data_IF_466396426810
#
_entry.id   IF_466396426810
#
_cell.length_a   1.000
_cell.length_b   1.000
_cell.length_c   1.000
_cell.angle_alpha   90.00
_cell.angle_beta   90.00
_cell.angle_gamma   90.00
#
_symmetry.space_group_name_H-M   'P 1'
#
loop_
_entity.id
_entity.type
_entity.pdbx_description
1 polymer ?
#
# COMPACT_ATOMS: atom_id res chain seq x y z
N UNK A 1 5.30 11.97 26.93
CA UNK A 1 6.44 11.15 26.34
C UNK A 1 6.38 9.90 26.90
N UNK A 2 5.65 9.17 25.56
CA UNK A 2 5.33 8.03 25.86
C UNK A 2 6.68 7.14 25.97
N UNK A 3 6.63 5.94 27.13
CA UNK A 3 8.04 5.66 27.10
C UNK A 3 7.56 4.33 26.52
N UNK A 4 8.12 4.17 25.09
CA UNK A 4 8.00 2.77 24.53
C UNK A 4 9.36 1.86 24.57
N UNK A 5 9.02 1.69 26.12
CA UNK A 5 9.94 0.62 26.39
C UNK A 5 10.15 -0.87 26.28
N UNK A 6 10.87 -1.76 26.24
CA UNK A 6 10.87 -2.94 26.29
C UNK A 6 9.56 -4.17 26.92
N UNK A 7 8.75 -3.34 27.94
CA UNK A 7 8.09 -3.72 28.47
C UNK A 7 6.41 -3.15 27.91
N UNK A 8 6.11 -2.18 27.40
CA UNK A 8 5.48 -1.95 26.16
C UNK A 8 5.22 -2.61 25.36
N UNK A 9 6.30 -3.12 24.69
CA UNK A 9 6.02 -3.70 23.47
C UNK A 9 5.85 -5.65 23.97
N UNK A 10 6.66 -6.05 25.02
CA UNK A 10 6.24 -7.34 25.48
C UNK A 10 4.62 -7.48 25.91
N UNK A 11 4.26 -6.50 26.87
CA UNK A 11 2.97 -6.39 27.39
C UNK A 11 1.98 -6.65 25.71
N UNK A 12 2.25 -5.68 24.60
CA UNK A 12 1.33 -5.81 23.45
C UNK A 12 1.43 -6.97 23.00
N UNK A 13 2.47 -8.29 23.05
CA UNK A 13 2.74 -8.83 22.18
C UNK A 13 1.96 -10.22 23.47
N UNK A 14 2.06 -10.17 24.71
CA UNK A 14 1.41 -11.10 25.47
C UNK A 14 -0.25 -10.91 25.11
N UNK A 15 -1.13 -9.11 25.03
CA UNK A 15 -2.10 -9.27 24.87
C UNK A 15 -2.51 -9.64 23.98
N UNK A 16 -1.78 -10.05 22.74
CA UNK A 16 -2.08 -10.17 21.31
C UNK A 16 -1.85 -11.73 21.33
N UNK A 17 -1.41 -12.47 22.23
CA UNK A 17 -1.25 -13.93 21.87
C UNK A 17 -1.99 -14.38 22.98
N UNK A 18 -2.18 -14.00 23.82
CA UNK A 18 -3.83 -14.58 24.71
C UNK A 18 -5.10 -14.03 24.13
N UNK A 19 -5.32 -13.17 23.27
CA UNK A 19 -6.36 -12.36 22.08
C UNK A 19 -6.58 -13.56 20.66
N UNK A 20 -5.36 -14.33 20.47
CA UNK A 20 -5.48 -15.12 19.05
C UNK A 20 -5.67 -16.30 20.23
N UNK A 21 -5.59 -16.51 21.21
CA UNK A 21 -6.26 -17.95 21.84
C UNK A 21 -7.57 -17.86 22.05
N UNK A 22 -7.53 -16.93 22.69
CA UNK A 22 -9.40 -17.15 22.88
C UNK A 22 -9.88 -17.13 22.03
N UNK A 23 -9.71 -16.68 20.85
CA UNK A 23 -10.56 -16.58 19.26
C UNK A 23 -10.40 -17.77 18.54
N UNK A 24 -9.33 -19.17 19.11
CA UNK A 24 -9.22 -19.83 18.87
C UNK A 24 -8.13 -20.09 17.42
N UNK A 25 -7.58 -19.30 16.84
CA UNK A 25 -6.68 -18.89 15.78
C UNK A 25 -5.37 -20.02 15.74
N UNK A 26 -5.35 -20.82 14.82
CA UNK A 26 -4.69 -21.95 14.32
C UNK A 26 -3.36 -21.31 14.73
N UNK A 27 -2.62 -22.71 15.38
CA UNK A 27 -1.43 -22.48 16.12
C UNK A 27 -0.46 -21.97 14.83
N UNK A 28 -0.67 -22.15 13.60
CA UNK A 28 0.43 -22.29 12.23
C UNK A 28 0.25 -20.42 12.32
N UNK A 29 -0.79 -19.47 12.31
CA UNK A 29 -0.89 -18.35 12.48
C UNK A 29 -1.09 -17.76 13.45
N UNK A 30 -0.97 -18.28 14.69
CA UNK A 30 -0.29 -17.70 16.08
C UNK A 30 1.49 -17.39 16.07
N UNK A 31 1.72 -18.51 15.72
CA UNK A 31 3.38 -18.94 15.50
C UNK A 31 3.99 -17.55 14.56
N UNK A 32 3.35 -17.73 13.49
CA UNK A 32 3.59 -16.48 12.37
C UNK A 32 3.38 -15.26 12.88
N UNK A 33 2.77 -14.81 13.55
CA UNK A 33 2.41 -13.78 14.31
C UNK A 33 3.63 -12.84 15.23
N UNK A 34 3.93 -14.36 16.32
CA UNK A 34 5.26 -13.86 16.92
C UNK A 34 6.25 -13.53 16.06
N UNK A 35 6.44 -14.42 15.28
CA UNK A 35 7.56 -14.06 14.57
C UNK A 35 7.42 -12.98 13.83
N UNK A 36 6.63 -12.45 13.02
CA UNK A 36 6.42 -11.22 12.80
C UNK A 36 6.88 -9.93 14.17
N UNK A 37 6.34 -10.52 15.07
CA UNK A 37 6.76 -9.29 16.31
C UNK A 37 8.29 -9.49 16.48
N UNK A 38 8.98 -10.62 16.75
CA UNK A 38 10.16 -10.96 16.87
C UNK A 38 11.13 -9.96 15.99
N UNK A 39 10.35 -10.46 14.70
CA UNK A 39 10.99 -9.49 13.35
C UNK A 39 11.07 -7.73 13.55
N UNK A 40 10.12 -7.48 13.83
CA UNK A 40 9.80 -6.04 14.49
C UNK A 40 10.96 -5.26 15.74
N UNK A 41 10.71 -6.39 16.40
CA UNK A 41 11.56 -6.52 17.80
C UNK A 41 12.77 -6.29 17.19
N UNK A 42 13.43 -7.01 16.45
CA UNK A 42 15.19 -7.25 15.92
C UNK A 42 15.15 -5.43 15.36
N UNK A 43 14.10 -5.21 14.78
CA UNK A 43 14.55 -4.47 13.41
C UNK A 43 14.44 -3.09 14.37
N UNK A 44 13.46 -2.42 15.04
CA UNK A 44 12.87 -1.53 15.26
C UNK A 44 13.41 -1.01 16.95
N UNK A 45 13.44 -2.12 17.73
CA UNK A 45 13.43 -2.31 19.27
C UNK A 45 11.79 -2.08 19.85
N UNK A 46 10.49 -2.00 18.89
CA UNK A 46 9.37 -1.59 19.66
C UNK A 46 8.85 0.14 19.26
N UNK A 47 10.05 1.00 18.68
CA UNK A 47 10.17 2.13 18.55
C UNK A 47 9.48 1.98 16.96
N UNK A 48 8.37 2.65 17.15
CA UNK A 48 7.55 2.90 15.88
C UNK A 48 8.12 4.35 15.39
N UNK A 49 8.82 4.37 14.05
CA UNK A 49 9.37 5.86 13.03
C UNK A 49 8.53 6.61 13.32
N UNK A 50 7.39 6.49 12.89
CA UNK A 50 6.85 7.92 12.38
C UNK A 50 5.86 8.40 13.72
N UNK A 51 6.66 8.05 14.86
CA UNK A 51 6.20 8.54 16.19
C UNK A 51 6.89 9.40 17.01
N UNK A 52 8.46 8.96 16.17
CA UNK A 52 9.59 9.66 16.74
C UNK A 52 9.86 10.61 16.92
N UNK A 53 9.16 11.59 16.04
CA UNK A 53 9.34 13.49 16.08
C UNK A 53 8.70 14.06 15.55
N UNK A 54 7.43 13.39 16.12
CA UNK A 54 6.04 14.31 16.22
C UNK A 54 6.23 15.76 17.04
N UNK A 55 6.90 15.63 18.19
CA UNK A 55 7.30 16.86 19.03
C UNK A 55 7.79 17.71 18.25
N UNK A 56 8.77 17.22 17.34
CA UNK A 56 9.84 18.70 16.46
C UNK A 56 9.20 19.55 15.72
N UNK A 57 9.84 20.66 15.09
CA UNK A 57 8.95 21.38 14.20
C UNK A 57 9.00 20.74 12.76
N UNK A 58 7.98 20.89 11.83
CA UNK A 58 7.82 20.23 10.26
C UNK A 58 9.12 19.99 9.52
N UNK A 59 9.82 20.86 9.53
CA UNK A 59 10.78 21.21 8.70
C UNK A 59 11.80 20.30 9.31
N UNK A 60 12.12 19.80 10.48
CA UNK A 60 13.36 19.51 11.03
C UNK A 60 12.57 17.67 10.82
N UNK A 61 11.40 17.65 11.08
CA UNK A 61 10.72 16.62 10.50
C UNK A 61 11.08 15.91 9.02
N UNK A 62 10.75 16.75 8.21
CA UNK A 62 11.40 16.74 6.52
C UNK A 62 12.44 16.34 6.44
N UNK A 63 13.30 17.45 7.05
CA UNK A 63 14.70 16.95 7.10
C UNK A 63 15.55 15.57 7.31
N UNK A 64 15.41 15.36 8.28
CA UNK A 64 14.75 13.74 9.03
C UNK A 64 14.11 12.58 8.56
N UNK A 65 13.30 12.53 7.94
CA UNK A 65 12.68 11.76 7.04
C UNK A 65 13.36 11.77 5.69
N UNK A 66 13.89 13.06 5.55
CA UNK A 66 14.54 12.72 3.68
C UNK A 66 15.54 12.59 3.90
N UNK A 67 16.77 12.46 5.08
CA UNK A 67 17.63 12.53 5.10
C UNK A 67 17.83 11.31 5.22
N UNK A 68 17.26 10.07 5.94
CA UNK A 68 16.47 8.64 5.79
C UNK A 68 16.47 7.57 4.72
N UNK A 69 15.44 8.36 3.46
CA UNK A 69 15.02 8.02 2.48
C UNK A 69 15.20 8.31 1.08
N UNK A 70 16.10 9.31 1.07
CA UNK A 70 16.64 10.00 -0.45
C UNK A 70 17.49 9.12 -1.07
N UNK A 71 17.99 8.74 -0.63
CA UNK A 71 19.09 7.55 -1.36
C UNK A 71 17.91 6.59 -2.04
N UNK A 72 16.93 6.19 -1.27
CA UNK A 72 15.56 5.06 -2.10
C UNK A 72 15.08 6.07 -3.02
N UNK A 73 14.56 7.42 -2.75
CA UNK A 73 14.06 8.01 -3.89
C UNK A 73 14.39 8.33 -5.20
N UNK A 74 15.49 8.25 -4.93
CA UNK A 74 16.19 8.38 -5.96
C UNK A 74 16.84 7.31 -6.84
N UNK A 75 16.41 6.19 -6.41
CA UNK A 75 16.71 5.14 -7.88
C UNK A 75 15.34 4.93 -7.70
N UNK A 76 13.97 5.24 -7.55
CA UNK A 76 12.68 5.29 -8.14
C UNK A 76 12.84 6.48 -9.49
N UNK A 77 12.39 6.00 -10.51
CA UNK A 77 12.27 6.20 -12.44
C UNK A 77 11.16 7.83 -11.65
N UNK A 78 9.95 7.29 -11.11
CA UNK A 78 9.05 8.02 -10.46
C UNK A 78 9.80 9.05 -10.02
N UNK A 79 10.43 9.62 -9.05
CA UNK A 79 10.88 10.47 -8.45
C UNK A 79 11.59 10.92 -8.21
N UNK A 80 13.21 10.24 -8.85
CA UNK A 80 14.58 10.66 -8.80
C UNK A 80 14.72 12.30 -9.86
N UNK A 81 15.31 13.19 -9.23
CA UNK A 81 15.99 14.35 -9.87
C UNK A 81 14.27 15.56 -9.45
N UNK A 82 13.56 14.83 -9.06
CA UNK A 82 12.25 16.17 -8.55
C UNK A 82 13.02 16.98 -7.80
N UNK A 83 11.95 17.90 -7.69
CA UNK A 83 12.27 19.24 -6.58
C UNK A 83 12.50 18.38 -5.12
N UNK A 84 13.35 19.32 -4.60
CA UNK A 84 14.09 18.66 -3.32
C UNK A 84 13.13 18.90 -2.43
N UNK A 85 12.47 20.11 -2.25
CA UNK A 85 11.12 20.53 -1.35
C UNK A 85 9.99 19.56 -1.32
N UNK A 86 9.63 19.37 -2.30
CA UNK A 86 8.74 18.16 -2.68
C UNK A 86 8.82 16.98 -2.01
N UNK A 87 10.05 15.87 -2.57
CA UNK A 87 11.02 14.83 -1.81
C UNK A 87 10.72 15.00 -0.52
N UNK A 88 11.20 15.71 0.22
CA UNK A 88 11.00 16.82 1.72
C UNK A 88 9.88 16.18 2.30
N UNK A 89 9.18 16.79 1.33
CA UNK A 89 7.59 16.52 2.35
C UNK A 89 6.84 15.31 1.79
N UNK A 90 7.32 14.63 0.72
CA UNK A 90 6.94 13.44 0.49
C UNK A 90 7.56 12.07 1.08
N UNK A 91 8.91 12.40 1.34
CA UNK A 91 9.15 11.46 3.10
C UNK A 91 8.47 10.85 4.01
N UNK A 92 8.11 12.59 4.46
CA UNK A 92 7.28 12.31 6.00
C UNK A 92 6.31 11.36 5.56
N UNK A 93 5.36 10.98 4.29
CA UNK A 93 4.22 10.78 4.30
C UNK A 93 4.47 8.54 3.61
N UNK A 94 6.03 8.35 3.98
CA UNK A 94 6.39 7.20 3.73
C UNK A 94 6.13 6.59 4.81
N UNK A 95 5.74 5.10 4.91
CA UNK A 95 5.39 4.34 6.11
C UNK A 95 6.21 3.15 5.74
N UNK A 96 7.23 2.60 7.14
CA UNK A 96 7.67 1.42 6.75
C UNK A 96 7.16 0.47 7.51
N UNK A 97 7.16 -0.90 6.56
CA UNK A 97 6.40 -2.13 6.62
C UNK A 97 7.47 -2.61 6.71
N UNK A 98 7.03 -3.98 7.39
CA UNK A 98 7.73 -5.39 7.77
C UNK A 98 7.58 -6.52 7.26
N UNK A 99 7.69 -7.37 6.31
CA UNK A 99 7.41 -8.53 5.83
C UNK A 99 8.09 -9.62 6.24
N UNK A 100 7.90 -10.53 6.81
CA UNK A 100 8.21 -12.29 6.72
C UNK A 100 8.54 -12.96 5.43
N UNK A 101 9.35 -13.94 5.37
CA UNK A 101 9.58 -14.73 4.15
C UNK A 101 8.22 -15.06 3.73
N UNK A 102 7.96 -15.24 2.53
CA UNK A 102 6.72 -15.97 1.75
C UNK A 102 5.60 -14.79 1.84
N UNK A 103 5.53 -13.79 2.65
CA UNK A 103 4.21 -13.40 2.99
C UNK A 103 3.86 -12.41 1.99
N UNK A 104 3.14 -12.32 1.34
CA UNK A 104 2.77 -11.52 -0.28
C UNK A 104 2.52 -9.68 0.35
N UNK A 105 2.64 -8.62 -0.39
CA UNK A 105 3.11 -7.76 -0.57
C UNK A 105 2.19 -7.29 -1.33
N UNK A 106 1.93 -7.43 -2.59
CA UNK A 106 0.77 -7.43 -3.70
C UNK A 106 0.37 -9.04 -4.02
N UNK A 107 -0.87 -8.40 -4.33
CA UNK A 107 -1.46 -9.66 -5.30
C UNK A 107 -1.95 -9.43 -6.03
N UNK A 108 -1.49 -10.34 -7.37
CA UNK A 108 -2.46 -9.87 -8.93
C UNK A 108 -3.88 -9.81 -8.48
N UNK A 109 -4.34 -8.77 -9.17
CA UNK A 109 -5.45 -8.76 -9.44
C UNK A 109 -6.40 -7.87 -9.00
N UNK A 110 -5.48 -7.20 -7.33
CA UNK A 110 -5.93 -6.27 -6.19
C UNK A 110 -6.04 -4.72 -7.02
N UNK A 111 -7.25 -4.57 -6.65
CA UNK A 111 -7.14 -2.67 -6.78
C UNK A 111 -5.92 -2.34 -5.75
N UNK A 112 -4.60 -2.51 -5.64
CA UNK A 112 -3.83 -1.49 -4.96
C UNK A 112 -3.64 -0.10 -5.03
N UNK A 113 -3.57 1.14 -4.08
CA UNK A 113 -3.60 2.44 -4.16
C UNK A 113 -2.32 2.17 -3.89
N UNK A 114 -1.12 1.49 -3.35
CA UNK A 114 -0.19 2.37 -2.76
C UNK A 114 1.32 1.54 -3.82
N UNK A 115 2.22 2.41 -3.68
CA UNK A 115 3.66 1.93 -4.43
C UNK A 115 4.53 1.75 -3.32
N UNK A 116 5.07 0.16 -3.27
CA UNK A 116 6.40 0.26 -2.21
C UNK A 116 8.12 0.31 -3.09
N UNK A 117 9.08 0.61 -2.01
CA UNK A 117 9.98 0.48 -2.38
C UNK A 117 10.96 -0.39 -1.20
N UNK A 118 11.49 -1.35 -1.86
CA UNK A 118 12.73 -2.23 -0.99
C UNK A 118 13.71 -1.63 0.00
N UNK A 119 13.46 -1.59 0.90
CA UNK A 119 14.25 -0.56 1.86
C UNK A 119 15.34 -1.70 2.12
N UNK A 120 15.41 -3.11 2.87
CA UNK A 120 16.30 -3.58 3.06
C UNK A 120 15.80 -5.12 2.53
N UNK A 121 16.53 -5.95 2.23
CA UNK A 121 15.80 -7.73 1.75
C UNK A 121 15.60 -8.31 0.41
N UNK A 122 14.58 -8.63 -0.11
CA UNK A 122 14.51 -9.02 -1.04
C UNK A 122 13.04 -10.10 -1.22
N UNK A 123 12.41 -9.40 -2.37
CA UNK A 123 11.03 -9.87 -2.92
C UNK A 123 11.17 -10.70 -4.25
N UNK A 124 10.47 -11.54 -4.66
CA UNK A 124 10.00 -12.34 -6.19
C UNK A 124 8.58 -11.68 -6.50
N UNK A 125 8.49 -11.16 -7.67
CA UNK A 125 7.22 -11.07 -8.56
C UNK A 125 7.07 -12.19 -9.28
N UNK A 126 5.80 -12.35 -9.34
CA UNK A 126 5.14 -13.46 -10.66
C UNK A 126 3.82 -13.87 -9.95
N UNK A 127 3.46 -15.02 -10.44
CA UNK A 127 2.00 -15.39 -10.26
C UNK A 127 1.74 -16.93 -9.81
N UNK A 128 0.73 -17.17 -8.98
CA UNK A 128 0.38 -18.74 -8.42
C UNK A 128 -0.35 -19.15 -10.02
N UNK A 129 0.21 -20.74 -10.70
CA UNK A 129 -0.51 -21.30 -10.97
C UNK A 129 -1.93 -22.07 -10.21
N UNK A 130 -3.11 -22.54 -11.05
CA UNK A 130 -4.50 -22.99 -10.86
C UNK A 130 -4.15 -24.40 -9.89
N UNK A 131 -2.97 -25.10 -9.95
CA UNK A 131 -2.43 -26.00 -8.84
C UNK A 131 -1.46 -25.54 -7.27
N UNK A 132 -1.57 -24.19 -7.38
CA UNK A 132 -1.03 -23.52 -6.55
C UNK A 132 0.31 -23.48 -6.53
N UNK A 133 0.92 -23.70 -7.63
CA UNK A 133 3.12 -23.37 -7.88
C UNK A 133 2.99 -21.93 -8.25
N UNK A 134 4.05 -21.30 -7.50
CA UNK A 134 4.45 -20.23 -7.50
C UNK A 134 5.35 -19.64 -8.92
N UNK A 135 4.75 -19.21 -9.75
CA UNK A 135 6.07 -19.11 -11.04
C UNK A 135 6.45 -17.65 -10.48
N UNK A 136 7.63 -17.69 -10.60
CA UNK A 136 8.81 -16.66 -10.44
C UNK A 136 8.89 -15.93 -11.53
N UNK A 137 8.47 -15.09 -12.05
CA UNK A 137 9.39 -14.19 -13.11
C UNK A 137 10.58 -13.12 -12.80
N UNK A 138 10.62 -12.56 -11.61
CA UNK A 138 11.70 -11.77 -11.58
C UNK A 138 12.19 -11.75 -9.81
N UNK A 139 13.45 -11.31 -9.46
CA UNK A 139 13.72 -11.54 -8.01
C UNK A 139 13.86 -10.07 -8.35
N UNK A 140 13.80 -8.95 -6.89
CA UNK A 140 13.72 -7.57 -6.66
C UNK A 140 14.72 -7.37 -5.56
N UNK A 141 15.80 -6.58 -5.08
CA UNK A 141 16.79 -6.51 -4.02
C UNK A 141 16.37 -4.91 -3.77
N UNK A 142 17.33 -4.17 -2.39
CA UNK A 142 17.31 -3.01 -2.31
C UNK A 142 17.40 -2.16 -3.10
N UNK A 143 16.06 -0.80 -3.22
CA UNK A 143 15.91 0.13 -4.36
C UNK A 143 15.22 -0.14 -5.42
N UNK A 144 14.71 -1.18 -5.22
CA UNK A 144 13.73 -1.47 -6.26
C UNK A 144 12.53 -0.88 -6.13
N UNK A 145 11.67 -0.73 -7.09
CA UNK A 145 10.05 -0.53 -6.70
C UNK A 145 9.34 -0.99 -6.89
N UNK A 146 8.21 -1.17 -6.43
CA UNK A 146 6.86 -1.94 -7.29
C UNK A 146 5.64 -1.66 -6.95
N UNK A 147 4.87 -1.97 -7.75
CA UNK A 147 3.34 -1.38 -7.44
C UNK A 147 3.11 0.27 -8.15
N UNK A 148 4.28 0.58 -8.67
CA UNK A 148 3.94 2.30 -9.37
C UNK A 148 3.00 2.38 -9.91
N UNK A 149 2.49 1.44 -11.21
CA UNK A 149 1.60 1.65 -12.12
C UNK A 149 0.17 1.82 -11.35
N UNK A 150 -0.08 0.94 -9.96
CA UNK A 150 -1.52 0.98 -9.70
C UNK A 150 -1.12 2.74 -8.72
N UNK A 151 -0.43 3.15 -8.36
CA UNK A 151 0.05 4.39 -7.84
C UNK A 151 -0.49 5.63 -9.00
N UNK A 152 -0.03 5.71 -9.66
CA UNK A 152 -0.55 6.35 -10.94
C UNK A 152 -1.70 6.23 -11.75
N UNK A 153 -1.72 5.37 -11.62
CA UNK A 153 -3.55 4.84 -12.93
C UNK A 153 -4.62 4.07 -11.93
N UNK A 154 -4.57 4.19 -11.00
CA UNK A 154 -5.58 3.09 -10.15
C UNK A 154 -5.69 1.83 -10.90
N UNK A 155 -5.00 1.22 -11.12
CA UNK A 155 -4.98 -0.23 -12.17
C UNK A 155 -4.94 -1.60 -11.48
N UNK A 156 -5.59 -2.85 -11.59
CA UNK A 156 -5.05 -3.73 -10.92
C UNK A 156 -3.68 -4.03 -11.01
N UNK A 157 -2.99 -4.94 -9.70
CA UNK A 157 -1.98 -5.06 -9.70
C UNK A 157 -1.64 -6.69 -10.90
N UNK A 158 -0.50 -6.55 -11.83
CA UNK A 158 -0.50 -7.25 -12.67
C UNK A 158 -0.02 -8.35 -12.31
N UNK A 159 0.71 -8.45 -10.95
CA UNK A 159 1.78 -9.65 -10.56
C UNK A 159 1.62 -9.36 -8.60
N UNK A 160 1.20 -10.69 -8.52
CA UNK A 160 2.18 -10.95 -7.29
C UNK A 160 3.20 -10.85 -6.76
N UNK A 161 3.42 -9.99 -5.48
CA UNK A 161 4.85 -9.97 -5.41
C UNK A 161 4.87 -10.36 -3.82
N UNK A 162 6.01 -11.35 -3.70
CA UNK A 162 5.94 -12.26 -2.64
C UNK A 162 7.71 -11.65 -1.89
N UNK A 163 7.58 -11.77 -0.35
CA UNK A 163 9.25 -11.32 0.44
C UNK A 163 9.39 -13.12 0.08
N UNK A 164 11.21 -12.74 -0.02
CA UNK A 164 12.37 -14.18 0.00
C UNK A 164 12.58 -14.16 1.45
N UNK A 165 12.92 -13.33 1.64
CA UNK A 165 13.57 -13.11 3.06
C UNK A 165 12.53 -12.27 3.60
N UNK A 166 12.91 -12.09 5.18
CA UNK A 166 12.92 -10.50 6.33
C UNK A 166 13.33 -9.64 5.21
N UNK A 167 12.07 -8.38 5.31
CA UNK A 167 11.92 -7.76 4.07
C UNK A 167 11.48 -6.38 5.08
N UNK A 168 11.93 -4.80 4.76
CA UNK A 168 11.24 -3.86 5.36
C UNK A 168 11.25 -2.84 4.02
N UNK A 169 10.21 -2.72 4.07
CA UNK A 169 9.42 -1.82 2.47
C UNK A 169 9.15 -0.14 2.94
N UNK A 170 9.60 0.66 2.52
CA UNK A 170 8.83 1.60 2.51
C UNK A 170 7.11 1.69 1.36
N UNK A 171 6.49 2.10 2.22
CA UNK A 171 5.12 2.18 1.76
C UNK A 171 4.57 3.70 1.02
N UNK A 172 3.95 3.87 -0.01
CA UNK A 172 3.27 5.60 -0.49
C UNK A 172 2.03 4.98 -0.85
N UNK A 173 0.82 5.76 -0.13
CA UNK A 173 0.07 5.38 -0.56
C UNK A 173 -0.62 6.66 -1.73
N UNK A 174 -1.66 6.40 -2.45
CA UNK A 174 -1.57 7.34 -3.50
C UNK A 174 -2.75 8.33 -3.34
N UNK A 175 -3.44 8.38 -2.04
CA UNK A 175 -4.01 10.03 -1.59
C UNK A 175 -2.91 10.43 -1.03
N UNK A 176 -2.06 9.74 -0.12
CA UNK A 176 -0.74 10.85 0.15
C UNK A 176 0.13 11.61 -0.79
N UNK A 177 0.32 10.70 -2.19
CA UNK A 177 1.05 11.47 -3.07
C UNK A 177 -0.25 12.53 -4.25
N UNK A 178 -1.10 12.12 -4.18
CA UNK A 178 -2.19 12.89 -4.81
C UNK A 178 -2.17 14.37 -4.18
N UNK A 179 -2.95 14.29 -2.78
CA UNK A 179 -3.13 14.80 -1.55
C UNK A 179 -1.66 16.00 -1.44
N UNK A 180 -0.24 15.65 -1.87
CA UNK A 180 0.97 16.62 -1.75
C UNK A 180 0.54 17.00 -3.19
N UNK A 181 0.75 16.37 -4.41
CA UNK A 181 0.57 16.94 -5.67
C UNK A 181 -0.19 18.01 -5.94
N UNK A 182 -1.10 18.48 -5.11
CA UNK A 182 -1.97 19.97 -5.22
C UNK A 182 -1.22 21.14 -5.03
N UNK A 183 -0.36 21.01 -4.36
CA UNK A 183 0.59 22.22 -3.71
C UNK A 183 1.95 21.93 -5.14
N UNK A 184 1.97 20.63 -5.80
CA UNK A 184 3.42 21.19 -6.71
C UNK A 184 3.19 20.68 -8.09
N UNK A 185 2.24 21.22 -8.86
CA UNK A 185 1.80 21.42 -9.73
C UNK A 185 2.45 20.79 -11.18
N UNK A 186 4.35 21.89 -11.46
CA UNK A 186 5.05 21.35 -12.13
C UNK A 186 5.40 19.65 -11.60
N UNK A 187 5.95 19.81 -10.37
CA UNK A 187 6.06 17.94 -10.08
C UNK A 187 5.15 17.07 -10.56
N UNK A 188 3.62 17.32 -10.53
CA UNK A 188 2.26 16.96 -10.70
C UNK A 188 2.51 16.46 -12.35
N UNK A 189 2.83 17.41 -13.23
CA UNK A 189 3.36 17.23 -14.53
C UNK A 189 4.60 16.04 -15.51
N UNK A 190 5.53 16.13 -14.33
CA UNK A 190 6.51 15.53 -14.11
C UNK A 190 6.70 14.02 -14.11
N UNK A 191 5.82 13.86 -12.98
CA UNK A 191 5.12 12.29 -12.77
C UNK A 191 4.62 11.67 -13.84
N UNK A 192 3.41 12.78 -14.19
CA UNK A 192 2.66 11.80 -15.58
C UNK A 192 3.36 11.72 -16.73
N UNK A 193 4.16 12.73 -17.31
CA UNK A 193 4.76 12.17 -18.31
C UNK A 193 6.01 11.13 -17.68
N UNK A 194 6.78 10.92 -16.90
CA UNK A 194 7.34 9.72 -16.58
C UNK A 194 6.41 8.33 -16.39
N UNK A 195 5.15 8.57 -15.88
CA UNK A 195 4.20 7.72 -16.05
C UNK A 195 3.93 6.96 -17.02
N UNK A 196 3.81 8.28 -18.57
CA UNK A 196 3.14 7.53 -19.37
C UNK A 196 4.61 7.12 -20.44
N UNK A 197 5.78 7.40 -19.85
CA UNK A 197 6.90 6.69 -20.33
C UNK A 197 6.64 5.24 -20.13
N UNK A 198 6.67 5.10 -18.72
CA UNK A 198 7.02 4.14 -17.79
C UNK A 198 5.94 2.82 -18.11
N UNK A 199 4.44 3.18 -18.53
CA UNK A 199 3.44 2.43 -18.30
C UNK A 199 3.15 2.67 -19.32
N UNK A 200 2.99 3.26 -20.41
CA UNK A 200 2.47 3.71 -22.02
C UNK A 200 2.04 2.30 -22.88
N UNK A 201 3.39 1.90 -22.69
CA UNK A 201 3.47 0.35 -23.49
C UNK A 201 2.23 -0.74 -22.92
N UNK A 202 2.14 -0.37 -21.40
CA UNK A 202 1.49 -1.84 -20.59
C UNK A 202 -0.08 -1.13 -21.19
N UNK A 203 -0.48 -0.12 -21.76
CA UNK A 203 -2.35 -0.11 -21.92
C UNK A 203 -2.36 1.09 -20.59
N UNK A 204 -1.58 1.64 -19.93
CA UNK A 204 -1.92 2.78 -18.98
C UNK A 204 -3.15 4.31 -19.98
N UNK A 205 -4.23 4.47 -19.54
CA UNK A 205 -4.91 5.28 -19.73
C UNK A 205 -4.21 6.56 -19.97
N UNK A 206 -4.23 6.73 -21.34
CA UNK A 206 -3.56 8.24 -21.59
C UNK A 206 -4.61 9.38 -21.60
N UNK A 207 -3.26 10.81 -20.75
CA UNK A 207 -4.02 11.69 -19.95
C UNK A 207 -5.42 12.53 -20.78
N UNK A 208 -5.58 12.47 -22.34
CA UNK A 208 -6.68 12.73 -22.87
C UNK A 208 -8.19 12.15 -22.07
N UNK A 209 -7.93 10.56 -21.57
CA UNK A 209 -9.27 9.61 -21.43
C UNK A 209 -9.49 10.37 -20.08
N UNK A 210 -8.86 10.58 -19.39
CA UNK A 210 -9.49 11.25 -17.79
C UNK A 210 -10.21 12.58 -17.60
N UNK A 211 -9.78 13.76 -19.13
CA UNK A 211 -10.39 14.69 -19.56
C UNK A 211 -11.65 14.26 -19.74
N UNK A 212 -11.73 13.87 -20.51
CA UNK A 212 -13.38 13.10 -21.00
C UNK A 212 -14.40 12.49 -20.21
N UNK A 213 -13.74 11.99 -18.71
CA UNK A 213 -14.46 11.43 -17.72
C UNK A 213 -15.11 12.01 -17.06
N UNK A 214 -14.06 13.39 -16.48
CA UNK A 214 -14.85 14.41 -15.58
C UNK A 214 -15.88 15.49 -16.28
N UNK A 215 -15.63 15.41 -17.41
CA UNK A 215 -16.45 16.37 -18.30
C UNK A 215 -17.94 15.61 -18.81
N UNK A 216 -18.29 14.52 -18.59
CA UNK A 216 -19.04 13.89 -19.23
C UNK A 216 -20.25 13.75 -18.00
N UNK A 217 -20.29 14.26 -16.60
CA UNK A 217 -21.36 14.03 -16.16
C UNK A 217 -22.11 15.74 -15.61
N UNK A 218 -22.66 15.60 -17.40
CA UNK A 218 -23.97 16.71 -17.00
C UNK A 218 -24.54 16.68 -18.27
N UNK A 219 -25.11 15.70 -19.29
CA UNK A 219 -26.39 16.21 -20.46
C UNK A 219 -27.49 14.98 -20.60
N UNK A 220 -28.66 15.07 -20.15
CA UNK A 220 -30.17 14.49 -20.82
C UNK A 220 -30.23 13.69 -21.06
N UNK A 221 -31.04 12.56 -20.11
CA UNK A 221 -32.23 11.79 -21.18
C UNK A 221 -32.78 12.23 -22.22
N UNK A 222 -33.38 11.36 -22.83
CA UNK A 222 -34.56 11.31 -23.81
C UNK A 222 -34.74 9.62 -24.23
N UNK A 223 -35.84 9.17 -24.41
CA UNK A 223 -36.84 8.66 -24.58
C UNK A 223 -36.71 7.51 -25.87
N UNK A 224 -36.74 6.37 -26.14
CA UNK A 224 -37.67 5.49 -26.79
C UNK A 224 -37.23 4.18 -26.74
N UNK A 225 -37.78 3.22 -26.98
CA UNK A 225 -39.16 2.52 -26.72
C UNK A 225 -39.27 1.06 -26.61
N UNK A 226 -40.02 0.46 -25.67
CA UNK A 226 -40.97 -1.00 -25.78
C UNK A 226 -40.23 -2.24 -25.66
N UNK A 227 -40.65 -3.18 -24.90
CA UNK A 227 -40.66 -4.82 -24.24
C UNK A 227 -41.05 -5.10 -25.74
N UNK A 228 -40.49 -6.33 -25.52
CA UNK A 228 -41.59 -7.68 -25.35
C UNK A 228 -41.25 -8.69 -24.42
N UNK A 229 -41.74 -9.52 -23.10
CA UNK A 229 -41.67 -10.31 -22.69
C UNK A 229 -41.53 -11.85 -23.06
N UNK A 230 -40.48 -12.78 -22.22
CA UNK A 230 -40.99 -13.79 -22.07
C UNK A 230 -39.83 -14.50 -20.91
N UNK A 231 -40.86 -15.15 -19.99
CA UNK A 231 -40.30 -15.69 -18.91
C UNK A 231 -39.53 -17.48 -18.83
N UNK A 232 -38.45 -17.90 -17.99
CA UNK A 232 -38.50 -18.85 -17.07
C UNK A 232 -37.75 -18.35 -15.92
N UNK A 233 -38.28 -18.99 -14.52
CA UNK A 233 -37.46 -18.51 -13.53
C UNK A 233 -36.58 -20.15 -13.14
N UNK A 234 -35.37 -19.67 -12.67
CA UNK A 234 -35.30 -20.38 -11.84
C UNK A 234 -33.82 -19.75 -10.47
N UNK A 235 -34.33 -19.48 -9.64
CA UNK A 235 -33.58 -18.86 -7.99
C UNK A 235 -33.10 -19.89 -7.90
N UNK A 236 -30.83 -19.45 -8.09
CA UNK A 236 -30.25 -19.91 -6.72
C UNK A 236 -29.24 -18.90 -6.05
N UNK A 237 -29.81 -18.65 -5.14
CA UNK A 237 -29.18 -17.65 -3.98
C UNK A 237 -27.80 -18.12 -3.80
N UNK A 238 -27.14 -16.80 -3.92
CA UNK A 238 -25.62 -16.79 -2.94
C UNK A 238 -25.43 -14.85 -2.79
N UNK A 239 -25.04 -14.62 -1.29
CA UNK A 239 -25.20 -13.97 -0.35
C UNK A 239 -23.88 -12.76 -1.22
N UNK A 240 -23.80 -11.35 -0.89
CA UNK A 240 -23.33 -10.39 -1.13
C UNK A 240 -23.27 -10.18 0.40
N UNK A 241 -21.67 -9.89 0.84
CA UNK A 241 -21.39 -9.49 1.97
C UNK A 241 -20.60 -8.06 1.89
N UNK A 242 -20.95 -6.94 2.54
CA UNK A 242 -20.79 -5.40 2.61
C UNK A 242 -19.42 -5.25 2.98
N UNK A 243 -18.77 -4.76 1.83
CA UNK A 243 -17.24 -4.02 2.67
C UNK A 243 -17.44 -2.68 2.56
N UNK A 244 -17.83 -2.86 4.07
CA UNK A 244 -17.79 -1.26 4.74
C UNK A 244 -16.55 -0.61 5.50
N UNK A 245 -15.98 0.50 5.32
CA UNK A 245 -15.16 1.35 5.55
C UNK A 245 -14.50 0.68 7.07
N UNK A 246 -13.13 0.17 6.93
CA UNK A 246 -11.89 0.50 7.72
C UNK A 246 -11.83 1.86 8.08
N UNK A 247 -12.27 2.44 8.93
CA UNK A 247 -12.07 3.65 9.86
C UNK A 247 -12.84 4.23 10.63
N UNK A 248 -13.54 2.83 11.80
CA UNK A 248 -14.42 3.48 12.84
C UNK A 248 -14.59 2.03 13.79
N UNK A 249 -13.99 1.84 14.00
CA UNK A 249 -13.87 0.87 15.54
C UNK A 249 -12.97 0.79 16.88
N UNK A 250 -12.51 1.47 17.09
CA UNK A 250 -11.91 2.02 18.25
C UNK A 250 -12.59 3.71 19.31
N UNK A 251 -13.46 3.46 18.97
CA UNK A 251 -14.39 4.28 20.49
C UNK A 251 -15.18 3.62 21.26
N UNK A 252 -15.18 2.53 21.80
CA UNK A 252 -16.12 2.25 22.52
C UNK A 252 -15.77 0.76 23.28
N UNK A 253 -14.39 1.29 24.12
CA UNK A 253 -14.05 -0.11 25.25
C UNK A 253 -13.02 0.89 26.41
N UNK A 254 -13.58 2.16 26.17
CA UNK A 254 -13.06 2.93 28.15
C UNK A 254 -14.86 3.43 28.12
N UNK A 255 -15.56 2.87 28.47
CA UNK A 255 -16.47 2.89 29.60
C UNK A 255 -16.58 2.55 30.86
N UNK A 256 -15.47 3.22 31.69
CA UNK A 256 -15.05 3.13 33.46
C UNK A 256 -13.61 3.14 33.05
#
# INVERSE_FOLDING_TARGET
MTRLSKESFEENLRATKEHMKDQDVSQDLRHKVVNYYEYIWLRNRGVDVSTLFLEAPRCLQEDISYSMTKAYLEKSVLFRGLQETFLKSLSTRLRLLFFLPENYVLHRGDMGAEMYIIFRGEVESGYSKPDGEFVVEAVMSEGKVVGEMSLTYSLPRRRSVRARKHTDIFALNRRDLMDLLEDFPTVKREIEQRSIIMFGHLGAPRLKDKERRSSGSLSARKSSGLMPVNSSAQAINRARSPGANAKHTLDMALGM
#
